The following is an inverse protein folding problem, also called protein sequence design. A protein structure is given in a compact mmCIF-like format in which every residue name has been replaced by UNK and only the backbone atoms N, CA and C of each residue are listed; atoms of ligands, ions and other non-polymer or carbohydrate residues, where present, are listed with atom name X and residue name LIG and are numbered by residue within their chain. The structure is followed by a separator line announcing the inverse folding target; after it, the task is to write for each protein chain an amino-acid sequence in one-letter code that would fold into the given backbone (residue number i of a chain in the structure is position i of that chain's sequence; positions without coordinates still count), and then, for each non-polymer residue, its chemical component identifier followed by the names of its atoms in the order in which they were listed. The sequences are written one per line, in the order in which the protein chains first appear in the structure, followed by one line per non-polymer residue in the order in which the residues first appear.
data_IF_865115643354
#
_entry.id   IF_865115643354
#
_cell.length_a   1.000
_cell.length_b   1.000
_cell.length_c   1.000
_cell.angle_alpha   90.00
_cell.angle_beta   90.00
_cell.angle_gamma   90.00
#
_symmetry.space_group_name_H-M   'P 1'
#
loop_
_entity.id
_entity.type
_entity.pdbx_description
1 polymer ?
#
# COMPACT_ATOMS: atom_id res chain seq x y z
N UNK A 1 32.73 18.98 -23.51
CA UNK A 1 31.63 17.83 -23.65
C UNK A 1 32.22 16.98 -22.22
N UNK A 2 31.26 17.72 -21.37
CA UNK A 2 31.08 16.66 -20.18
C UNK A 2 30.67 15.51 -20.24
N UNK A 3 31.57 14.45 -19.95
CA UNK A 3 30.67 12.82 -19.84
C UNK A 3 29.73 12.94 -18.73
N UNK A 4 28.47 12.46 -19.24
CA UNK A 4 27.39 12.05 -18.45
C UNK A 4 28.06 11.05 -17.68
N UNK A 5 28.20 11.48 -16.51
CA UNK A 5 27.71 10.24 -15.40
C UNK A 5 27.00 9.38 -15.39
N UNK A 6 27.23 8.01 -15.67
CA UNK A 6 26.13 7.47 -15.79
C UNK A 6 26.23 6.73 -14.46
N UNK A 7 24.10 7.94 -13.98
CA UNK A 7 23.48 8.02 -12.62
C UNK A 7 22.95 6.36 -11.78
N UNK A 8 24.01 6.00 -11.54
CA UNK A 8 23.65 4.63 -10.80
C UNK A 8 22.21 4.69 -10.34
N UNK A 9 21.23 3.61 -11.39
CA UNK A 9 19.79 3.16 -10.70
C UNK A 9 19.63 2.70 -9.13
N UNK A 10 19.03 2.47 -8.03
CA UNK A 10 18.48 2.59 -7.01
C UNK A 10 17.30 2.12 -7.09
N UNK A 11 17.05 0.95 -6.33
CA UNK A 11 15.60 0.27 -6.19
C UNK A 11 14.83 0.88 -4.84
N UNK A 12 14.29 0.68 -4.74
CA UNK A 12 12.85 1.46 -3.09
C UNK A 12 12.12 0.98 -3.38
N UNK A 13 11.23 0.97 -2.40
CA UNK A 13 9.60 0.57 -2.13
C UNK A 13 8.77 1.47 -1.65
N UNK A 14 7.44 1.67 -2.49
CA UNK A 14 6.56 2.51 -1.42
C UNK A 14 5.01 2.05 -1.42
N UNK A 15 4.92 2.54 -0.11
CA UNK A 15 3.75 2.06 0.54
C UNK A 15 2.59 2.89 0.61
N UNK A 16 1.85 3.48 0.34
CA UNK A 16 0.59 4.42 0.09
C UNK A 16 -0.13 5.05 0.90
N UNK A 17 -0.58 3.93 1.23
CA UNK A 17 -1.97 3.99 2.32
C UNK A 17 -1.90 2.77 3.27
N UNK A 18 -0.58 2.63 4.03
CA UNK A 18 -0.57 1.73 4.99
C UNK A 18 -0.84 0.72 4.53
N UNK A 19 -1.44 -0.14 3.40
CA UNK A 19 -1.84 -1.21 2.66
C UNK A 19 -0.47 -2.01 2.61
N UNK A 20 -0.19 -3.09 3.49
CA UNK A 20 0.58 -3.84 3.99
C UNK A 20 0.95 -5.01 2.57
N UNK A 21 0.05 -5.21 1.63
CA UNK A 21 -0.10 -5.87 -0.16
C UNK A 21 0.34 -4.93 -0.72
N UNK A 22 0.56 -3.90 -0.67
CA UNK A 22 1.11 -2.89 -2.04
C UNK A 22 1.86 -1.91 -1.63
N UNK A 23 3.35 -2.74 -1.76
CA UNK A 23 4.65 -2.19 -1.82
C UNK A 23 5.03 -2.39 -3.04
N UNK A 24 5.12 -1.48 -3.51
CA UNK A 24 5.27 -1.23 -5.03
C UNK A 24 6.55 -0.24 -5.25
N UNK A 25 7.34 -1.45 -6.08
CA UNK A 25 9.02 -1.41 -6.32
C UNK A 25 8.89 -0.42 -7.43
N UNK A 26 9.58 0.81 -7.04
CA UNK A 26 10.66 1.97 -8.11
C UNK A 26 12.04 1.77 -8.28
N UNK A 27 12.91 2.07 -9.13
CA UNK A 27 13.71 2.22 -10.07
C UNK A 27 13.76 3.98 -9.94
N UNK A 28 14.20 4.01 -9.16
CA UNK A 28 15.14 5.83 -9.38
C UNK A 28 16.99 5.79 -9.39
N UNK A 29 16.95 7.05 -9.92
CA UNK A 29 18.53 7.60 -9.71
C UNK A 29 19.32 7.95 -8.40
N UNK A 30 20.37 7.76 -8.48
CA UNK A 30 21.21 8.36 -7.21
C UNK A 30 21.56 9.80 -7.13
N UNK A 31 20.72 10.72 -8.29
CA UNK A 31 20.32 12.41 -7.85
C UNK A 31 19.10 12.23 -7.22
N UNK A 32 18.01 11.12 -7.49
CA UNK A 32 16.80 11.58 -7.37
C UNK A 32 16.54 12.19 -5.62
N UNK A 33 15.33 13.10 -5.35
CA UNK A 33 15.01 13.42 -3.76
C UNK A 33 13.59 12.95 -3.63
N UNK A 34 13.55 13.23 -1.94
CA UNK A 34 12.32 12.42 -1.60
C UNK A 34 11.07 13.47 -2.62
N UNK A 35 11.59 14.92 -2.46
CA UNK A 35 10.51 15.71 -3.38
C UNK A 35 9.87 15.09 -4.78
N UNK A 36 10.92 14.53 -5.78
CA UNK A 36 11.01 14.44 -7.17
C UNK A 36 9.77 12.82 -6.64
N UNK A 37 9.41 12.25 -5.76
CA UNK A 37 8.90 11.06 -5.56
C UNK A 37 7.26 11.93 -5.45
N UNK A 38 7.20 13.21 -5.09
CA UNK A 38 5.65 13.62 -5.24
C UNK A 38 4.85 13.78 -6.62
N UNK A 39 5.62 13.50 -7.67
CA UNK A 39 5.70 13.42 -8.55
C UNK A 39 4.50 12.25 -8.90
N UNK A 40 4.76 11.35 -8.11
CA UNK A 40 3.70 10.02 -8.86
C UNK A 40 2.07 10.34 -8.04
N UNK A 41 1.98 11.34 -7.15
CA UNK A 41 0.82 11.90 -6.63
C UNK A 41 -0.11 12.64 -7.75
N UNK A 42 0.72 13.26 -8.63
CA UNK A 42 0.07 14.49 -9.75
C UNK A 42 0.05 13.51 -10.82
N UNK A 43 0.80 12.52 -10.73
CA UNK A 43 0.44 11.65 -12.65
C UNK A 43 -0.70 10.63 -12.67
N UNK A 44 -0.95 10.13 -11.61
CA UNK A 44 -1.64 8.93 -11.13
C UNK A 44 -3.01 9.75 -10.96
N UNK A 45 -3.86 9.35 -11.88
CA UNK A 45 -5.65 9.73 -12.05
C UNK A 45 -6.10 8.60 -10.91
N UNK A 46 -5.21 8.25 -9.94
CA UNK A 46 -5.89 7.10 -8.67
C UNK A 46 -5.59 7.67 -7.03
N UNK A 47 -6.69 7.39 -6.44
CA UNK A 47 -6.50 8.01 -5.15
C UNK A 47 -5.43 6.98 -4.36
N UNK A 48 -4.38 8.12 -4.06
CA UNK A 48 -3.19 7.08 -3.32
C UNK A 48 -3.31 7.38 -1.40
N UNK A 49 -4.03 8.41 -1.71
CA UNK A 49 -4.40 9.07 -0.14
C UNK A 49 -5.41 7.51 1.13
N UNK A 50 -5.18 7.54 2.08
CA UNK A 50 -5.90 6.43 2.87
C UNK A 50 -6.99 6.53 2.70
N UNK A 51 -8.10 7.54 3.16
CA UNK A 51 -9.31 7.99 2.55
C UNK A 51 -9.41 9.82 2.56
N UNK A 52 -10.81 9.88 2.21
CA UNK A 52 -11.14 11.13 2.16
C UNK A 52 -10.54 12.52 2.68
N UNK A 53 -10.88 11.55 4.03
CA UNK A 53 -10.15 12.85 4.98
C UNK A 53 -8.54 13.24 5.28
N UNK A 54 -8.07 12.62 4.16
CA UNK A 54 -6.49 12.73 4.19
C UNK A 54 -6.16 14.13 3.13
N UNK A 55 -5.44 14.80 2.97
CA UNK A 55 -4.81 15.65 1.88
C UNK A 55 -4.72 14.97 0.51
N UNK A 56 -5.17 15.20 -0.66
CA UNK A 56 -4.96 14.75 -1.80
C UNK A 56 -3.09 14.47 -1.58
N UNK A 57 -1.92 14.75 -1.55
CA UNK A 57 -0.31 15.11 -1.70
C UNK A 57 -0.84 14.98 -0.15
N UNK A 58 0.99 14.08 0.24
CA UNK A 58 1.38 14.15 1.35
C UNK A 58 2.31 14.97 1.91
N UNK A 59 2.80 15.39 2.79
CA UNK A 59 3.58 16.50 3.04
C UNK A 59 4.94 16.21 3.31
N UNK A 60 5.33 14.59 3.21
CA UNK A 60 6.59 14.41 3.10
C UNK A 60 6.69 12.51 3.24
N UNK A 61 7.67 12.48 3.93
CA UNK A 61 8.06 10.88 3.44
C UNK A 61 9.50 10.40 4.91
N UNK A 62 8.84 9.41 5.29
CA UNK A 62 9.57 8.68 5.75
C UNK A 62 9.99 7.24 5.62
N UNK A 63 11.57 7.03 5.50
CA UNK A 63 12.29 5.65 5.66
C UNK A 63 11.54 4.90 7.04
N UNK A 64 11.08 3.47 6.60
CA UNK A 64 10.68 2.36 7.20
C UNK A 64 12.52 1.76 8.13
N UNK A 65 12.84 1.74 8.67
CA UNK A 65 14.07 1.24 9.29
C UNK A 65 13.38 -0.39 10.23
N UNK A 66 12.35 -1.06 9.81
CA UNK A 66 11.94 -2.08 10.60
C UNK A 66 12.80 -3.01 10.21
N UNK A 67 13.29 -4.07 10.68
CA UNK A 67 14.17 -5.29 10.71
C UNK A 67 14.27 -5.76 9.29
N UNK A 68 12.74 -6.55 9.65
CA UNK A 68 12.25 -7.16 8.09
C UNK A 68 12.33 -8.33 8.17
N UNK A 69 12.08 -9.60 7.07
CA UNK A 69 12.24 -10.73 7.75
C UNK A 69 13.05 -11.02 6.41
N UNK A 70 14.14 -11.94 7.03
CA UNK A 70 14.83 -12.60 5.70
C UNK A 70 14.13 -14.12 5.65
N UNK A 71 14.58 -14.22 4.20
CA UNK A 71 13.89 -15.20 3.70
C UNK A 71 15.04 -16.03 3.37
N UNK A 72 14.46 -17.52 2.91
CA UNK A 72 15.46 -18.61 2.98
C UNK A 72 16.81 -18.19 1.56
N UNK A 73 16.76 -17.24 0.73
CA UNK A 73 18.12 -17.55 -0.26
C UNK A 73 18.37 -16.13 0.01
N UNK A 74 18.20 -15.52 1.27
CA UNK A 74 18.98 -14.03 1.73
C UNK A 74 18.37 -12.86 1.22
N UNK A 75 16.83 -13.02 1.20
CA UNK A 75 16.67 -11.26 0.63
C UNK A 75 15.95 -10.88 1.61
N UNK A 76 15.20 -9.72 2.03
CA UNK A 76 14.68 -9.27 2.54
C UNK A 76 13.61 -8.85 2.49
N UNK A 77 12.57 -8.73 2.92
CA UNK A 77 10.77 -8.41 2.88
C UNK A 77 10.54 -7.52 4.03
N UNK A 78 9.75 -7.20 4.16
CA UNK A 78 9.22 -6.13 5.32
C UNK A 78 8.01 -6.70 6.21
N UNK A 79 8.40 -6.39 7.44
CA UNK A 79 7.56 -6.93 8.58
C UNK A 79 6.22 -6.24 8.32
N UNK A 80 5.02 -6.72 9.26
CA UNK A 80 4.57 -6.06 9.48
C UNK A 80 3.29 -4.81 9.93
N UNK A 81 5.04 -4.55 11.17
CA UNK A 81 4.71 -3.58 12.04
C UNK A 81 5.57 -2.27 11.68
N UNK A 82 5.58 -2.06 9.93
CA UNK A 82 6.16 -0.70 10.05
C UNK A 82 5.29 0.37 10.34
N UNK A 83 4.58 0.39 10.83
CA UNK A 83 3.26 1.78 11.26
C UNK A 83 3.77 2.18 12.92
N UNK A 84 4.97 1.37 13.45
CA UNK A 84 5.73 1.70 14.51
C UNK A 84 6.65 3.02 14.55
N UNK A 85 6.16 3.69 15.05
CA UNK A 85 6.96 5.57 14.94
C UNK A 85 8.04 5.12 15.31
N UNK A 86 8.92 4.35 16.36
CA UNK A 86 9.75 4.09 16.54
C UNK A 86 11.43 3.82 15.73
N UNK A 87 10.66 3.25 14.09
CA UNK A 87 10.94 2.70 13.05
C UNK A 87 10.94 3.64 11.67
N UNK A 88 10.61 4.78 12.28
CA UNK A 88 10.13 5.88 10.97
C UNK A 88 11.35 6.91 11.13
N UNK A 89 12.17 6.37 10.45
CA UNK A 89 13.39 7.83 10.41
C UNK A 89 12.58 8.72 9.21
N UNK A 90 12.63 9.95 9.92
CA UNK A 90 11.92 11.28 9.20
C UNK A 90 13.13 11.84 8.23
N UNK A 91 13.04 12.04 6.78
CA UNK A 91 13.24 12.52 6.02
C UNK A 91 12.88 13.99 5.49
N UNK A 92 14.30 15.08 4.92
CA UNK A 92 13.94 16.31 4.10
C UNK A 92 13.44 15.76 2.76
N UNK A 93 12.50 16.84 2.49
CA UNK A 93 11.86 16.67 0.78
C UNK A 93 13.29 17.35 -0.03
N UNK A 94 14.32 17.69 0.04
CA UNK A 94 15.28 18.19 -0.73
C UNK A 94 16.68 17.17 -0.40
N UNK A 95 16.32 15.97 0.38
CA UNK A 95 17.34 15.40 0.39
C UNK A 95 17.00 14.33 -0.22
N UNK A 96 18.52 13.85 -0.63
CA UNK A 96 18.63 12.17 -1.72
C UNK A 96 18.23 10.80 -1.21
N UNK A 97 17.61 10.44 -1.70
CA UNK A 97 16.65 9.27 -1.59
C UNK A 97 17.93 8.16 -1.00
N UNK A 98 18.73 8.26 -2.01
CA UNK A 98 20.49 7.31 -2.10
C UNK A 98 21.37 7.27 -0.69
N UNK A 99 21.00 8.71 0.23
CA UNK A 99 21.19 8.78 1.39
C UNK A 99 21.13 8.24 2.70
N UNK A 100 19.38 7.83 2.44
CA UNK A 100 18.47 7.41 3.44
C UNK A 100 18.29 6.50 3.48
N UNK A 101 18.08 5.41 2.16
CA UNK A 101 17.85 4.39 1.67
C UNK A 101 18.61 2.91 1.66
N UNK A 102 18.93 1.94 1.80
CA UNK A 102 19.17 0.70 1.55
C UNK A 102 18.66 0.62 0.06
N UNK A 103 19.64 -0.04 -0.77
CA UNK A 103 18.60 -0.93 -1.93
C UNK A 103 17.42 -1.71 -1.08
N UNK A 104 15.91 -1.20 -2.09
CA UNK A 104 14.82 -1.97 -1.79
C UNK A 104 14.42 -1.51 -0.20
N UNK A 105 14.58 -0.57 0.37
CA UNK A 105 14.24 -0.10 1.70
C UNK A 105 12.59 0.66 1.08
N UNK A 106 11.80 0.44 2.15
CA UNK A 106 10.50 0.75 2.17
C UNK A 106 10.85 2.53 2.70
N UNK A 107 9.92 2.99 1.99
CA UNK A 107 9.54 4.48 1.98
C UNK A 107 7.91 4.97 2.20
N UNK A 108 7.74 5.72 3.13
CA UNK A 108 5.99 5.71 3.42
C UNK A 108 5.68 7.12 3.43
N UNK A 109 4.50 7.53 2.54
CA UNK A 109 4.22 9.16 2.71
C UNK A 109 3.49 9.19 4.23
N UNK A 110 4.12 10.50 4.64
CA UNK A 110 3.43 11.54 5.89
C UNK A 110 1.59 11.88 5.05
N UNK A 111 0.68 11.34 5.66
CA UNK A 111 -0.46 12.23 5.25
C UNK A 111 -1.13 13.00 6.60
N UNK A 112 -1.28 14.20 6.22
CA UNK A 112 -1.72 15.37 6.68
C UNK A 112 -3.38 14.71 6.91
N UNK A 113 -3.62 14.80 8.14
CA UNK A 113 -5.45 14.48 8.10
C UNK A 113 -6.20 16.05 8.61
N UNK A 114 -6.87 16.04 7.43
CA UNK A 114 -7.71 17.48 7.10
C UNK A 114 -9.42 17.51 7.81
N UNK A 115 -8.96 17.67 9.52
CA UNK A 115 -9.48 17.82 10.27
C UNK A 115 -10.87 18.59 9.93
N UNK A 116 -11.10 19.57 9.31
CA UNK A 116 -12.06 20.47 8.77
C UNK A 116 -12.81 20.27 8.08
N UNK A 117 -12.42 18.89 6.51
CA UNK A 117 -13.63 18.12 6.03
C UNK A 117 -13.84 17.27 6.58
N UNK A 118 -13.48 16.56 7.68
CA UNK A 118 -13.50 15.43 8.66
C UNK A 118 -14.96 15.80 9.48
N UNK A 119 -14.83 16.90 10.01
CA UNK A 119 -16.07 17.84 10.86
C UNK A 119 -17.24 18.22 10.20
N UNK A 120 -17.07 18.83 9.14
CA UNK A 120 -17.93 19.09 8.58
C UNK A 120 -18.53 18.23 7.66
N UNK A 121 -18.11 16.99 7.16
CA UNK A 121 -19.05 15.80 6.97
C UNK A 121 -19.59 14.68 7.88
N UNK A 122 -18.91 14.85 9.23
CA UNK A 122 -19.80 15.16 10.55
C UNK A 122 -20.70 15.35 10.69
N UNK A 123 -20.73 16.81 10.79
CA UNK A 123 -21.88 17.70 10.99
C UNK A 123 -22.57 17.37 9.55
N UNK A 124 -22.56 17.45 8.89
CA UNK A 124 -23.20 17.02 7.80
C UNK A 124 -24.33 15.69 8.19
N UNK A 125 -23.63 14.34 8.33
CA UNK A 125 -24.37 13.51 8.91
C UNK A 125 -25.12 13.50 9.92
N UNK A 126 -24.89 14.39 10.86
CA UNK A 126 -25.58 14.73 12.07
C UNK A 126 -26.84 15.81 11.86
N UNK A 127 -26.32 16.90 11.27
CA UNK A 127 -27.83 17.72 10.60
C UNK A 127 -28.38 17.16 10.02
N UNK A 128 -28.45 15.97 9.04
CA UNK A 128 -29.35 14.84 8.43
C UNK A 128 -29.95 13.81 9.45
N UNK A 129 -29.15 13.47 10.53
CA UNK A 129 -30.06 12.66 11.52
C UNK A 129 -31.00 13.68 12.57
N UNK A 130 -30.40 14.51 12.36
CA UNK A 130 -31.27 15.86 13.54
C UNK A 130 -32.58 15.85 12.48
N UNK A 131 -32.69 16.45 10.98
CA UNK A 131 -33.59 16.90 10.40
C UNK A 131 -34.86 15.54 10.20
N UNK A 132 -34.08 14.86 9.95
CA UNK A 132 -35.16 13.16 9.56
C UNK A 132 -35.34 12.37 11.13
N UNK A 133 -35.57 13.56 12.45
CA UNK A 133 -35.90 12.79 13.57
C UNK A 133 -37.67 13.08 13.15
N UNK A 134 -37.98 11.54 14.56
CA UNK A 134 -39.62 11.11 14.41
C UNK A 134 -40.43 12.59 14.76
N UNK A 135 -40.88 13.19 13.81
CA UNK A 135 -42.12 14.42 14.02
C UNK A 135 -42.34 14.58 15.17
N UNK A 136 -43.12 13.28 16.12
CA UNK A 136 -42.74 13.49 17.49
C UNK A 136 -42.06 13.92 18.73
N UNK A 137 -40.63 13.57 18.44
CA UNK A 137 -39.50 14.72 18.84
C UNK A 137 -38.97 15.00 18.78
N UNK A 138 -38.82 15.68 17.20
CA UNK A 138 -38.25 16.59 16.62
C UNK A 138 -39.09 17.62 16.79
N UNK A 139 -36.99 18.56 17.49
CA UNK A 139 -37.41 19.86 18.08
C UNK A 139 -38.28 21.27 16.57
N UNK A 140 -37.57 20.69 15.62
CA UNK A 140 -38.49 20.84 14.07
C UNK A 140 -39.14 20.04 13.30
N UNK A 141 -40.45 20.32 13.38
CA UNK A 141 -40.88 18.78 13.07
C UNK A 141 -41.27 19.21 11.60
N UNK A 142 -41.34 18.38 10.59
CA UNK A 142 -41.36 18.71 9.08
C UNK A 142 -40.29 19.01 8.17
N UNK A 143 -39.53 19.34 9.38
CA UNK A 143 -38.03 19.77 8.44
C UNK A 143 -36.90 18.52 8.14
N UNK A 144 -37.56 17.55 6.94
CA UNK A 144 -36.85 16.25 7.17
C UNK A 144 -36.13 16.63 5.77
N UNK A 145 -34.53 16.55 5.73
CA UNK A 145 -33.46 16.42 4.49
C UNK A 145 -34.04 15.60 3.47
N UNK A 146 -34.61 14.17 3.72
CA UNK A 146 -34.64 13.61 3.01
C UNK A 146 -35.97 13.76 2.37
N UNK A 147 -36.95 14.13 2.86
CA UNK A 147 -37.95 14.79 2.02
C UNK A 147 -38.03 16.30 0.89
N UNK A 148 -36.64 17.18 1.39
CA UNK A 148 -36.14 18.10 0.51
C UNK A 148 -35.39 17.15 -0.40
N UNK A 149 -34.89 16.29 -0.59
CA UNK A 149 -33.81 15.43 -1.50
C UNK A 149 -34.95 14.36 -2.55
N UNK A 150 -35.71 14.23 -1.86
CA UNK A 150 -37.22 13.32 -2.74
C UNK A 150 -37.77 14.91 -3.46
N UNK A 151 -38.15 15.55 -2.90
CA UNK A 151 -38.73 16.70 -3.38
C UNK A 151 -37.80 17.20 -4.74
N UNK A 152 -36.69 17.76 -5.02
CA UNK A 152 -35.56 17.86 -5.83
C UNK A 152 -35.58 16.97 -6.98
N UNK A 153 -35.48 15.40 -6.24
CA UNK A 153 -35.31 14.33 -7.28
C UNK A 153 -37.08 14.18 -8.12
N UNK A 154 -38.03 14.50 -7.43
CA UNK A 154 -38.54 14.46 -8.00
C UNK A 154 -39.25 15.87 -9.72
N UNK A 155 -38.20 17.21 -9.11
CA UNK A 155 -38.45 17.84 -10.02
C UNK A 155 -37.57 17.67 -11.34
N UNK A 156 -36.31 16.78 -11.23
CA UNK A 156 -35.31 16.26 -12.07
C UNK A 156 -36.19 15.41 -12.72
N UNK A 157 -36.68 14.34 -11.97
CA UNK A 157 -37.36 12.98 -12.87
C UNK A 157 -38.42 13.95 -13.75
N UNK A 158 -38.92 15.24 -13.45
CA UNK A 158 -39.54 15.49 -14.30
C UNK A 158 -39.38 16.40 -15.93
N UNK A 159 -37.87 17.04 -15.34
CA UNK A 159 -37.31 18.09 -16.62
C UNK A 159 -36.52 16.75 -17.40
N UNK A 160 -36.71 15.46 -17.04
CA UNK A 160 -36.23 14.20 -17.59
C UNK A 160 -37.04 13.27 -18.47
N UNK A 161 -38.11 13.72 -18.47
CA UNK A 161 -39.68 13.00 -19.04
C UNK A 161 -40.21 12.06 -17.70
N UNK A 162 -39.62 11.60 -16.76
CA UNK A 162 -40.25 10.51 -15.70
C UNK A 162 -41.46 11.22 -15.01
N UNK A 163 -42.56 11.80 -15.53
CA UNK A 163 -43.64 12.58 -14.58
C UNK A 163 -44.32 11.26 -14.08
N UNK A 164 -44.74 10.13 -14.12
CA UNK A 164 -45.38 8.75 -13.43
C UNK A 164 -43.88 8.80 -12.30
N UNK A 165 -43.19 8.26 -12.23
CA UNK A 165 -41.79 8.45 -11.20
C UNK A 165 -41.74 9.65 -10.45
N UNK A 166 -42.28 10.95 -10.81
CA UNK A 166 -42.37 12.37 -9.91
C UNK A 166 -43.21 12.03 -9.16
N UNK A 167 -44.48 11.31 -9.83
CA UNK A 167 -45.71 11.48 -8.96
C UNK A 167 -45.96 10.62 -8.00
N UNK A 168 -45.63 9.42 -7.95
CA UNK A 168 -45.05 8.25 -7.02
C UNK A 168 -44.14 8.79 -5.98
N UNK A 169 -43.05 9.63 -5.97
CA UNK A 169 -42.10 9.68 -5.30
C UNK A 169 -42.82 11.48 -4.45
N UNK A 170 -44.05 11.80 -4.73
CA UNK A 170 -44.04 13.00 -4.13
C UNK A 170 -45.59 12.49 -3.36
N UNK A 171 -46.12 11.24 -3.70
CA UNK A 171 -47.56 10.85 -3.14
C UNK A 171 -46.72 10.17 -1.72
N UNK A 172 -46.22 9.21 -1.58
CA UNK A 172 -44.85 8.78 -0.46
C UNK A 172 -44.56 9.92 0.52
N UNK A 173 -43.96 11.03 0.13
CA UNK A 173 -43.45 11.87 0.78
C UNK A 173 -44.41 12.44 1.56
N UNK A 174 -45.94 12.85 0.73
CA UNK A 174 -46.93 13.28 1.46
C UNK A 174 -48.03 12.75 2.28
N UNK A 175 -48.06 11.44 2.25
CA UNK A 175 -48.86 10.11 2.91
C UNK A 175 -48.42 10.47 4.48
N UNK A 176 -49.34 10.66 5.30
CA UNK A 176 -49.03 10.62 6.69
C UNK A 176 -48.21 9.06 7.50
N UNK A 177 -47.46 9.06 7.71
CA UNK A 177 -46.51 8.46 8.70
C UNK A 177 -46.78 8.07 10.26
N UNK A 178 -47.47 6.60 10.71
CA UNK A 178 -47.70 6.38 12.19
C UNK A 178 -46.43 6.28 12.88
N UNK A 179 -46.54 6.63 14.32
CA UNK A 179 -45.30 6.73 15.22
C UNK A 179 -44.55 5.61 14.88
N UNK A 180 -45.36 4.39 14.81
CA UNK A 180 -44.35 3.33 15.21
C UNK A 180 -43.24 3.03 13.72
N UNK A 181 -43.93 3.40 12.59
CA UNK A 181 -43.14 3.55 11.22
C UNK A 181 -42.23 4.49 11.06
N UNK A 182 -42.58 5.77 12.06
CA UNK A 182 -41.33 7.02 12.11
C UNK A 182 -40.64 6.06 12.57
N UNK A 183 -40.48 5.51 13.83
CA UNK A 183 -39.21 5.04 14.74
C UNK A 183 -38.14 4.76 13.72
N UNK A 184 -39.29 3.11 12.95
CA UNK A 184 -38.59 2.11 12.22
C UNK A 184 -37.98 2.86 11.06
N UNK A 185 -38.27 4.05 10.53
CA UNK A 185 -37.91 4.59 9.63
C UNK A 185 -36.34 5.01 9.75
N UNK A 186 -36.44 6.19 10.80
CA UNK A 186 -35.16 6.69 11.41
C UNK A 186 -34.22 5.79 12.18
N UNK A 187 -34.80 4.53 12.68
CA UNK A 187 -33.82 3.66 12.96
C UNK A 187 -32.68 2.65 11.25
N UNK A 188 -33.58 2.49 10.46
CA UNK A 188 -33.11 2.11 9.54
C UNK A 188 -32.02 3.74 9.05
N UNK A 189 -32.32 5.26 9.10
CA UNK A 189 -31.65 6.03 8.91
C UNK A 189 -30.22 5.96 9.24
N UNK A 190 -30.60 5.38 10.94
CA UNK A 190 -29.35 5.80 11.27
C UNK A 190 -28.12 4.68 11.10
N UNK A 191 -28.79 3.35 10.93
CA UNK A 191 -27.88 2.32 10.17
C UNK A 191 -27.44 2.89 8.88
N UNK A 192 -28.40 3.59 8.07
CA UNK A 192 -27.77 4.13 6.89
C UNK A 192 -26.65 5.05 6.82
N UNK A 193 -26.32 6.35 7.78
CA UNK A 193 -25.53 6.79 8.12
C UNK A 193 -24.04 6.32 8.72
N UNK A 194 -24.61 5.27 9.62
CA UNK A 194 -23.26 4.38 9.54
C UNK A 194 -22.84 3.88 9.04
N UNK A 195 -23.42 3.68 7.66
CA UNK A 195 -22.57 2.80 7.05
C UNK A 195 -22.33 3.47 5.65
N UNK A 196 -22.95 5.05 5.28
CA UNK A 196 -22.27 5.73 4.60
C UNK A 196 -20.70 6.75 5.50
N UNK A 197 -20.72 6.84 6.62
CA UNK A 197 -19.83 6.70 7.55
C UNK A 197 -18.56 5.70 7.51
N UNK A 198 -18.79 4.57 7.48
CA UNK A 198 -18.22 3.62 7.44
C UNK A 198 -17.01 3.55 5.99
N UNK A 199 -17.99 3.35 5.31
CA UNK A 199 -17.35 3.30 4.11
C UNK A 199 -16.88 4.52 3.22
N UNK A 200 -16.68 5.47 3.72
CA UNK A 200 -15.87 6.92 3.50
C UNK A 200 -14.81 6.74 4.30
N UNK A 201 -15.53 6.60 5.72
CA UNK A 201 -13.89 6.61 6.59
C UNK A 201 -12.65 5.20 6.23
N UNK A 202 -13.19 4.12 5.73
CA UNK A 202 -12.43 2.95 5.63
C UNK A 202 -12.05 3.40 4.52
N UNK A 203 -12.32 4.28 3.09
CA UNK A 203 -11.20 4.63 2.31
C UNK A 203 -12.32 3.70 0.83
N UNK A 204 -13.10 2.97 1.37
CA UNK A 204 -13.58 1.59 0.47
C UNK A 204 -14.11 2.94 -1.03
N UNK A 205 -14.63 3.95 -0.69
CA UNK A 205 -14.77 5.38 -1.58
C UNK A 205 -13.60 6.60 -1.27
N UNK A 206 -12.70 6.11 -2.19
CA UNK A 206 -11.90 7.20 -2.03
C UNK A 206 -11.70 8.33 -3.22
N UNK A 207 -12.64 9.00 -3.69
CA UNK A 207 -12.53 9.91 -5.00
C UNK A 207 -11.20 10.56 -5.32
N UNK A 208 -10.70 10.78 -5.92
CA UNK A 208 -9.56 11.96 -6.42
C UNK A 208 -9.64 13.10 -6.34
N UNK A 209 -11.28 13.71 -6.74
CA UNK A 209 -11.44 14.68 -6.08
C UNK A 209 -13.02 14.31 -5.65
N UNK A 210 -13.61 15.37 -4.69
CA UNK A 210 -15.17 14.73 -3.67
C UNK A 210 -15.93 15.97 -4.93
N UNK A 211 -15.60 17.09 -5.38
CA UNK A 211 -16.15 17.64 -6.55
C UNK A 211 -15.19 17.87 -7.53
N UNK A 212 -16.09 16.79 -8.58
CA UNK A 212 -15.85 16.62 -10.26
C UNK A 212 -16.57 17.61 -10.71
N UNK A 213 -16.21 19.17 -11.85
CA UNK A 213 -16.78 19.70 -12.45
C UNK A 213 -17.26 19.17 -13.89
N UNK A 214 -18.58 18.64 -14.07
CA UNK A 214 -18.94 17.84 -15.21
C UNK A 214 -18.05 18.32 -16.48
N UNK A 215 -17.25 19.40 -16.54
CA UNK A 215 -17.06 19.64 -17.64
C UNK A 215 -15.49 19.77 -18.14
N UNK A 216 -14.46 19.17 -16.91
CA UNK A 216 -13.15 18.99 -16.66
C UNK A 216 -12.90 17.72 -17.21
N UNK A 217 -13.26 17.72 -18.52
CA UNK A 217 -11.95 16.73 -19.41
C UNK A 217 -12.02 15.07 -18.98
N UNK A 218 -11.76 13.87 -20.00
CA UNK A 218 -11.10 12.69 -19.69
C UNK A 218 -10.71 12.70 -19.24
N UNK A 219 -10.41 11.09 -18.29
CA UNK A 219 -9.28 11.07 -17.21
C UNK A 219 -7.93 11.03 -17.52
N UNK A 220 -6.94 11.27 -17.11
CA UNK A 220 -5.53 11.34 -17.57
C UNK A 220 -5.02 10.31 -18.22
N UNK A 221 -5.01 10.05 -18.96
CA UNK A 221 -5.03 8.20 -19.19
C UNK A 221 -3.55 8.16 -19.49
N UNK A 222 -3.04 6.67 -17.92
CA UNK A 222 -1.67 6.84 -17.32
C UNK A 222 -1.21 6.42 -18.79
N UNK A 223 -0.33 6.44 -19.66
CA UNK A 223 0.57 5.73 -20.76
C UNK A 223 1.84 4.60 -19.60
N UNK A 224 1.94 4.02 -20.56
CA UNK A 224 3.69 3.16 -20.31
C UNK A 224 5.33 4.06 -19.73
N UNK A 225 5.11 4.89 -20.72
CA UNK A 225 6.33 5.85 -20.50
C UNK A 225 6.01 6.59 -19.38
N UNK A 226 4.76 7.41 -18.95
CA UNK A 226 4.64 8.00 -17.94
C UNK A 226 5.12 7.25 -16.43
N UNK A 227 4.48 6.03 -16.24
CA UNK A 227 4.99 4.88 -15.43
C UNK A 227 6.69 4.90 -15.30
N UNK A 228 6.88 4.46 -16.88
CA UNK A 228 8.57 4.54 -16.75
C UNK A 228 9.02 5.63 -16.19
N UNK A 229 8.47 7.07 -16.58
CA UNK A 229 9.31 8.14 -16.26
C UNK A 229 9.07 8.53 -14.64
N UNK A 230 8.49 7.51 -14.01
CA UNK A 230 8.34 8.10 -12.26
C UNK A 230 8.71 6.63 -11.75
N UNK A 231 9.86 5.66 -12.51
CA UNK A 231 10.22 4.99 -12.42
C UNK A 231 9.50 3.54 -11.68
N UNK A 232 8.29 3.55 -11.89
CA UNK A 232 7.11 2.44 -11.82
C UNK A 232 7.56 1.14 -12.18
N UNK A 233 7.77 0.30 -11.39
CA UNK A 233 8.10 -1.41 -12.38
C UNK A 233 7.11 -2.13 -12.86
N UNK A 234 6.41 -1.95 -11.79
CA UNK A 234 5.08 -3.08 -11.78
C UNK A 234 5.26 -3.90 -11.08
N UNK A 235 6.10 -4.20 -10.32
CA UNK A 235 6.29 -5.49 -9.28
C UNK A 235 6.04 -4.78 -7.97
N UNK A 236 5.67 -5.47 -7.07
CA UNK A 236 5.27 -5.25 -5.83
C UNK A 236 5.89 -6.41 -4.65
N UNK A 237 6.90 -5.62 -3.70
CA UNK A 237 7.28 -6.54 -2.60
C UNK A 237 6.30 -7.72 -2.20
N UNK A 238 6.57 -8.83 -1.97
CA UNK A 238 5.51 -10.11 -1.17
C UNK A 238 5.73 -9.47 -0.06
N UNK A 239 4.77 -9.99 1.36
CA UNK A 239 4.69 -10.01 2.56
C UNK A 239 4.68 -11.42 2.84
N UNK A 240 5.72 -12.01 4.50
CA UNK A 240 6.07 -12.93 4.49
C UNK A 240 5.72 -14.38 4.24
N UNK A 241 3.99 -14.15 4.57
CA UNK A 241 3.01 -15.20 4.57
C UNK A 241 2.95 -15.33 2.72
N UNK A 242 2.87 -14.62 1.44
CA UNK A 242 2.81 -14.73 0.48
C UNK A 242 4.07 -15.23 -0.02
N UNK A 243 5.22 -14.90 0.77
CA UNK A 243 6.44 -15.98 0.20
C UNK A 243 6.71 -17.07 0.56
N UNK A 244 6.51 -17.47 1.80
CA UNK A 244 6.11 -18.76 2.35
C UNK A 244 5.37 -19.81 1.35
N UNK A 245 4.26 -19.26 0.76
CA UNK A 245 3.22 -20.29 0.28
C UNK A 245 3.87 -20.09 -1.58
N UNK A 246 4.60 -19.25 -1.58
CA UNK A 246 4.94 -19.15 -3.09
C UNK A 246 6.34 -20.53 -3.52
N UNK A 247 7.39 -20.07 -2.22
CA UNK A 247 8.53 -20.65 -2.35
C UNK A 247 7.96 -22.40 -2.16
N UNK A 248 7.45 -22.33 -1.22
CA UNK A 248 6.73 -23.75 -0.94
C UNK A 248 6.47 -24.65 -2.74
N UNK A 249 5.32 -24.25 -2.86
CA UNK A 249 4.96 -24.54 -4.19
C UNK A 249 5.79 -24.83 -5.47
N UNK A 250 6.77 -23.40 -5.66
CA UNK A 250 8.08 -23.31 -6.28
C UNK A 250 9.22 -24.42 -6.20
N UNK A 251 9.45 -24.36 -4.72
CA UNK A 251 10.25 -26.11 -5.11
C UNK A 251 9.98 -27.22 -5.15
N UNK A 252 8.39 -27.21 -4.51
CA UNK A 252 7.79 -28.93 -4.71
C UNK A 252 7.87 -28.81 -6.17
N UNK A 253 7.28 -27.92 -7.03
CA UNK A 253 7.26 -27.76 -8.59
C UNK A 253 8.81 -28.67 -8.85
N UNK A 254 9.59 -28.03 -8.24
CA UNK A 254 11.11 -28.43 -9.07
C UNK A 254 11.67 -29.75 -8.53
N UNK A 255 11.26 -30.62 -7.56
CA UNK A 255 11.14 -31.64 -7.27
C UNK A 255 10.47 -32.53 -8.43
N UNK A 256 9.66 -32.37 -8.84
CA UNK A 256 8.75 -33.17 -9.58
C UNK A 256 7.38 -33.38 -8.93
N UNK A 257 7.02 -32.30 -8.00
CA UNK A 257 5.82 -32.18 -7.54
C UNK A 257 6.05 -33.16 -6.15
N UNK A 258 4.63 -33.57 -5.15
CA UNK A 258 4.54 -33.80 -4.30
C UNK A 258 5.52 -34.57 -3.48
N UNK A 259 5.19 -35.78 -4.45
CA UNK A 259 5.69 -37.61 -4.01
C UNK A 259 6.60 -37.50 -3.51
N UNK A 260 7.81 -37.25 -4.91
CA UNK A 260 9.09 -36.91 -4.75
C UNK A 260 9.99 -35.81 -3.76
N UNK A 261 9.04 -35.10 -3.66
CA UNK A 261 9.62 -34.01 -2.84
C UNK A 261 9.58 -34.29 -1.17
N UNK A 262 8.56 -35.08 -0.90
CA UNK A 262 8.48 -35.88 0.71
C UNK A 262 9.48 -37.49 0.31
N UNK A 263 9.83 -37.91 -0.56
CA UNK A 263 10.69 -38.72 -0.20
C UNK A 263 12.07 -37.84 -0.12
N UNK A 264 12.83 -36.69 -0.72
CA UNK A 264 13.69 -35.91 -0.40
C UNK A 264 13.65 -34.98 0.94
N UNK A 265 12.76 -35.50 1.68
CA UNK A 265 12.94 -35.06 3.23
C UNK A 265 12.62 -33.02 2.94
N UNK A 266 12.25 -32.08 2.07
CA UNK A 266 12.26 -31.20 1.50
C UNK A 266 11.17 -30.77 2.32
N UNK A 267 10.06 -31.07 2.78
CA UNK A 267 8.80 -31.16 3.81
C UNK A 267 9.62 -30.29 5.33
N UNK A 268 10.35 -31.18 6.06
CA UNK A 268 11.16 -30.14 6.93
C UNK A 268 12.10 -29.13 6.63
N UNK A 269 12.49 -28.83 6.03
CA UNK A 269 12.92 -27.99 5.51
C UNK A 269 11.75 -26.99 5.14
N UNK A 270 10.89 -27.01 4.20
CA UNK A 270 10.04 -26.18 4.59
C UNK A 270 8.88 -25.35 5.50
N UNK A 271 9.44 -25.79 6.53
CA UNK A 271 8.92 -25.61 7.73
C UNK A 271 8.87 -24.35 8.17
N UNK A 272 10.54 -24.03 7.87
CA UNK A 272 10.82 -22.75 8.69
C UNK A 272 11.54 -21.91 7.27
N UNK A 273 10.92 -21.23 6.44
CA UNK A 273 11.41 -20.68 5.10
C UNK A 273 11.91 -19.48 5.18
N UNK A 274 12.59 -19.15 6.67
CA UNK A 274 13.00 -17.69 6.83
C UNK A 274 13.23 -17.27 8.30
N UNK A 275 13.49 -16.07 8.89
CA UNK A 275 13.18 -15.76 10.12
C UNK A 275 13.15 -14.22 10.22
N UNK A 276 11.97 -13.80 11.20
CA UNK A 276 11.95 -12.43 11.96
C UNK A 276 13.13 -11.77 11.92
N UNK A 277 13.50 -10.72 11.95
CA UNK A 277 15.11 -10.06 12.44
C UNK A 277 14.90 -9.14 13.36
N UNK A 278 15.42 -8.46 14.35
CA UNK A 278 15.52 -7.64 15.72
C UNK A 278 16.48 -6.44 15.44
N UNK A 279 16.26 -5.36 16.50
CA UNK A 279 17.43 -4.38 16.54
C UNK A 279 18.51 -4.50 15.85
N UNK A 280 19.03 -3.52 15.01
CA UNK A 280 20.55 -3.48 14.41
C UNK A 280 21.25 -4.52 13.60
N UNK A 281 19.60 -5.46 12.74
CA UNK A 281 19.54 -6.35 11.61
C UNK A 281 18.49 -5.61 10.75
N UNK A 282 19.21 -6.19 9.50
CA UNK A 282 18.90 -6.23 8.15
C UNK A 282 17.93 -4.65 7.87
N UNK A 283 16.85 -4.31 7.38
CA UNK A 283 16.59 -2.96 7.23
C UNK A 283 16.90 -1.47 8.27
N UNK A 284 17.23 -2.21 9.57
CA UNK A 284 17.89 -1.27 10.31
C UNK A 284 19.10 -1.08 10.71
N UNK A 285 19.72 -1.85 10.18
CA UNK A 285 21.32 -1.78 9.82
C UNK A 285 21.17 -0.47 9.67
N UNK A 286 22.38 0.58 10.25
CA UNK A 286 22.84 1.70 9.77
C UNK A 286 23.37 1.86 8.47
N UNK A 287 23.14 2.94 7.42
CA UNK A 287 23.58 2.73 6.39
C UNK A 287 25.25 3.55 6.33
N UNK A 288 26.01 2.64 6.31
CA UNK A 288 27.62 2.97 6.78
C UNK A 288 28.34 2.22 5.61
N UNK A 289 28.67 2.54 4.71
CA UNK A 289 30.07 2.25 4.13
C UNK A 289 31.09 0.91 4.20
N UNK A 290 31.28 1.16 5.73
CA UNK A 290 32.51 0.43 6.78
C UNK A 290 31.62 -1.00 6.67
N UNK A 291 30.29 -1.32 7.17
CA UNK A 291 29.26 -2.45 6.90
C UNK A 291 30.05 -3.67 5.87
N UNK A 292 30.41 -5.10 6.61
CA UNK A 292 31.31 -5.79 5.53
C UNK A 292 30.39 -6.67 6.04
N UNK A 293 30.21 -8.15 5.11
CA UNK A 293 29.34 -8.86 5.20
C UNK A 293 29.78 -10.01 6.33
N UNK A 294 31.00 -10.53 6.54
CA UNK A 294 31.74 -10.74 7.66
C UNK A 294 31.66 -10.34 8.91
N UNK A 295 30.92 -9.21 9.03
CA UNK A 295 30.89 -8.70 10.15
C UNK A 295 29.66 -8.87 11.45
N UNK A 296 28.41 -10.08 10.31
CA UNK A 296 27.51 -10.72 11.25
C UNK A 296 28.04 -11.88 12.21
N UNK A 297 28.64 -11.21 13.03
CA UNK A 297 28.34 -12.37 14.05
C UNK A 297 27.00 -13.10 14.30
N UNK A 298 26.53 -13.01 15.64
CA UNK A 298 24.97 -13.02 15.45
C UNK A 298 23.83 -12.64 14.95
N UNK A 299 24.38 -11.43 14.36
CA UNK A 299 23.45 -11.14 13.62
C UNK A 299 23.57 -10.66 12.25
N UNK A 300 22.42 -10.33 11.61
CA UNK A 300 21.94 -10.11 9.88
C UNK A 300 22.51 -8.58 9.66
N UNK A 301 23.61 -7.94 9.23
CA UNK A 301 23.41 -6.87 9.19
C UNK A 301 23.81 -6.17 7.89
N UNK A 302 23.09 -5.74 7.46
CA UNK A 302 22.94 -5.09 5.67
C UNK A 302 24.93 -4.37 5.55
N UNK A 303 25.06 -4.94 4.31
CA UNK A 303 26.59 -4.16 3.50
C UNK A 303 25.76 -4.07 2.23
N UNK A 304 26.62 -3.06 1.82
CA UNK A 304 26.75 -2.63 -0.13
C UNK A 304 27.10 -4.12 -0.83
N UNK A 305 28.62 -5.12 -0.13
CA UNK A 305 28.46 -6.57 -0.68
C UNK A 305 27.64 -7.06 -0.67
N UNK A 306 26.77 -7.11 0.32
CA UNK A 306 25.63 -8.40 -0.05
C UNK A 306 24.82 -8.09 -1.38
N UNK A 307 24.38 -6.76 -1.09
CA UNK A 307 23.64 -6.14 -2.70
C UNK A 307 24.61 -6.62 -3.95
N UNK A 308 25.44 -6.54 -3.73
CA UNK A 308 26.46 -6.71 -5.23
C UNK A 308 26.34 -8.03 -5.08
N UNK A 309 26.63 -9.25 -4.21
CA UNK A 309 26.95 -10.36 -4.44
C UNK A 309 25.31 -11.03 -5.05
N UNK A 310 24.17 -10.52 -4.51
CA UNK A 310 22.70 -11.05 -4.61
C UNK A 310 23.03 -10.52 -6.01
N UNK A 311 23.21 -9.33 -7.00
CA UNK A 311 23.12 -8.80 -8.47
C UNK A 311 24.14 -9.91 -8.98
N UNK A 312 25.04 -10.00 -8.64
CA UNK A 312 25.97 -11.00 -9.20
C UNK A 312 25.56 -11.98 -9.52
N UNK A 313 24.63 -13.16 -8.65
CA UNK A 313 24.48 -14.16 -8.38
C UNK A 313 22.76 -14.21 -9.58
N UNK A 314 21.97 -13.09 -9.57
CA UNK A 314 20.80 -13.32 -10.69
C UNK A 314 21.69 -12.93 -11.74
N UNK A 315 22.30 -12.12 -12.06
CA UNK A 315 22.68 -11.74 -13.06
C UNK A 315 23.11 -13.16 -14.14
N UNK A 316 23.54 -14.24 -12.86
CA UNK A 316 24.76 -15.68 -13.69
C UNK A 316 23.30 -16.43 -13.89
N UNK A 317 21.93 -15.96 -13.13
CA UNK A 317 20.89 -16.97 -12.90
C UNK A 317 20.49 -16.70 -14.29
N UNK A 318 20.49 -15.47 -14.46
CA UNK A 318 19.45 -14.85 -16.05
C UNK A 318 20.44 -15.57 -17.00
N UNK A 319 21.47 -15.66 -16.80
CA UNK A 319 22.59 -15.55 -18.45
C UNK A 319 22.00 -16.60 -19.47
N UNK A 320 21.22 -16.61 -20.00
CA UNK A 320 21.21 -17.64 -21.72
C UNK A 320 20.12 -17.92 -21.88
N UNK A 321 19.01 -17.19 -20.84
CA UNK A 321 17.49 -16.98 -20.62
C UNK A 321 16.67 -16.82 -21.88
N UNK A 322 15.76 -16.98 -22.12
CA UNK A 322 14.69 -16.45 -23.33
C UNK A 322 13.98 -14.85 -22.39
N UNK A 323 13.70 -13.92 -23.31
CA UNK A 323 14.20 -12.62 -22.82
C UNK A 323 12.51 -12.12 -21.70
N UNK A 324 11.53 -13.60 -22.11
CA UNK A 324 10.44 -13.71 -21.14
C UNK A 324 10.40 -14.45 -20.04
N UNK A 325 11.65 -15.43 -19.75
CA UNK A 325 12.06 -15.89 -18.85
C UNK A 325 12.59 -14.96 -17.80
N UNK A 326 13.29 -13.85 -18.48
CA UNK A 326 14.49 -13.14 -17.92
C UNK A 326 13.61 -11.67 -16.98
N UNK A 327 12.64 -11.55 -18.37
CA UNK A 327 11.42 -10.37 -17.21
C UNK A 327 10.51 -11.15 -16.36
N UNK A 328 9.81 -12.10 -16.21
CA UNK A 328 9.78 -13.13 -15.54
C UNK A 328 10.83 -13.21 -13.67
N UNK A 329 12.05 -13.67 -14.29
CA UNK A 329 12.73 -13.61 -13.30
C UNK A 329 12.97 -12.61 -12.27
N UNK A 330 12.92 -11.27 -13.38
CA UNK A 330 13.17 -9.98 -12.52
C UNK A 330 11.82 -9.39 -11.94
N UNK A 331 10.81 -10.23 -12.39
CA UNK A 331 9.51 -9.76 -11.38
C UNK A 331 9.55 -10.79 -10.18
N UNK A 332 9.92 -11.69 -10.31
CA UNK A 332 10.19 -12.48 -9.45
C UNK A 332 11.38 -11.78 -8.12
N UNK A 333 12.41 -11.42 -9.09
CA UNK A 333 13.42 -11.07 -7.93
C UNK A 333 13.25 -9.98 -6.99
N UNK A 334 12.15 -9.13 -8.08
CA UNK A 334 11.32 -7.58 -7.16
C UNK A 334 10.44 -8.24 -5.94
N UNK A 335 10.08 -9.33 -6.08
CA UNK A 335 8.82 -9.88 -5.42
C UNK A 335 9.09 -9.94 -4.07
N UNK A 336 9.86 -10.96 -4.24
CA UNK A 336 10.27 -12.18 -3.49
C UNK A 336 11.78 -12.30 -3.35
N UNK A 337 12.61 -11.57 -3.84
CA UNK A 337 14.49 -11.93 -4.06
C UNK A 337 14.85 -12.79 -4.41
N UNK A 338 15.85 -13.28 -4.13
CA UNK A 338 16.49 -14.31 -4.58
C UNK A 338 16.00 -16.24 -4.07
N UNK A 339 15.64 -16.76 -5.17
CA UNK A 339 14.93 -18.15 -5.35
C UNK A 339 15.93 -19.04 -5.07
N UNK A 340 17.25 -19.26 -4.93
CA UNK A 340 18.24 -19.60 -5.26
C UNK A 340 19.49 -18.82 -4.68
N UNK A 341 20.24 -19.27 -3.64
CA UNK A 341 21.24 -18.51 -3.53
C UNK A 341 22.68 -19.46 -3.67
N UNK A 342 23.68 -18.41 -3.09
CA UNK A 342 24.94 -19.28 -3.43
C UNK A 342 25.36 -20.17 -2.26
N UNK A 343 26.58 -20.38 -1.58
CA UNK A 343 26.79 -21.46 -0.85
C UNK A 343 26.86 -20.72 0.46
N UNK A 344 28.02 -19.07 0.19
CA UNK A 344 27.81 -18.26 0.90
C UNK A 344 26.68 -17.67 2.11
N UNK A 345 25.64 -17.24 1.19
CA UNK A 345 24.49 -16.69 0.94
C UNK A 345 23.59 -17.61 2.11
N UNK A 346 23.58 -19.07 1.86
CA UNK A 346 23.00 -19.67 2.73
C UNK A 346 23.85 -20.01 4.07
N UNK A 347 25.07 -19.87 3.95
CA UNK A 347 25.81 -20.35 5.62
C UNK A 347 25.48 -19.37 5.99
N UNK A 348 24.94 -17.78 5.81
CA UNK A 348 24.88 -16.73 6.65
C UNK A 348 23.51 -17.02 6.88
N UNK A 349 22.43 -17.14 5.86
CA UNK A 349 21.55 -17.66 6.78
C UNK A 349 20.96 -17.79 7.44
N UNK A 350 21.98 -19.75 7.36
CA UNK A 350 21.69 -20.92 8.20
C UNK A 350 22.09 -20.43 9.51
N UNK A 351 23.17 -19.97 9.62
CA UNK A 351 23.60 -18.94 10.81
C UNK A 351 22.64 -18.07 11.77
N UNK A 352 22.10 -16.97 10.67
CA UNK A 352 21.00 -16.08 11.77
C UNK A 352 20.04 -17.49 11.96
N UNK A 353 19.39 -17.83 10.78
CA UNK A 353 18.25 -18.56 11.30
C UNK A 353 18.10 -20.08 12.61
N UNK A 354 19.40 -20.30 12.84
CA UNK A 354 19.96 -20.65 14.32
C UNK A 354 19.52 -20.62 15.44
N UNK A 355 19.13 -18.86 15.59
CA UNK A 355 18.75 -17.82 16.45
C UNK A 355 17.69 -18.12 16.59
N UNK A 356 16.47 -18.59 15.83
CA UNK A 356 15.29 -18.00 15.94
C UNK A 356 14.34 -16.94 15.52
N UNK A 357 13.36 -16.68 15.22
CA UNK A 357 12.58 -15.54 15.32
C UNK A 357 12.82 -14.18 16.35
N UNK A 358 13.23 -13.40 16.15
CA UNK A 358 13.58 -12.29 17.41
C UNK A 358 11.81 -11.18 17.47
N UNK A 359 12.10 -11.33 18.94
CA UNK A 359 10.87 -10.16 19.40
C UNK A 359 11.20 -8.70 18.81
N UNK A 360 10.36 -7.87 18.63
CA UNK A 360 10.12 -6.64 18.52
C UNK A 360 9.93 -5.81 19.66
N UNK A 361 10.72 -5.52 20.87
CA UNK A 361 9.89 -4.86 21.42
C UNK A 361 9.63 -3.41 21.79
#
# INVERSE_FOLDING_TARGET
MAEKESDAALEIYIRFNDDMEKDYCFQISTSTTFRDLLKVFDTLPISLRPNVFYEPRPTGFVVSTLPGYLTEDGALLFSYETDKKKYQKKVGLDEKIAKHCWPGQLVMPVWEFNLFGYYSFLTFLLTWLYTDLPDFISPTPGICLTNQMSYLASVLARKFGYDHIANLVLDDVRDPVNIGAQCVFFFFHLIKVLALYFVIWSGMLNPTKVFRVPFTLKPKQVTKEMLIELGWTGSKRANADEYKDFYRTYKIKQHGGMVPAHQAGLFTKLKNLGVFLGDGEGFNTPLDSTNKLDDAGDKFVLSYGLFVKLGEYFEDYIKGKLVEEVNEAIKEFRRYGLLHSSEEIDELVAKRKANGDLKLE
#
